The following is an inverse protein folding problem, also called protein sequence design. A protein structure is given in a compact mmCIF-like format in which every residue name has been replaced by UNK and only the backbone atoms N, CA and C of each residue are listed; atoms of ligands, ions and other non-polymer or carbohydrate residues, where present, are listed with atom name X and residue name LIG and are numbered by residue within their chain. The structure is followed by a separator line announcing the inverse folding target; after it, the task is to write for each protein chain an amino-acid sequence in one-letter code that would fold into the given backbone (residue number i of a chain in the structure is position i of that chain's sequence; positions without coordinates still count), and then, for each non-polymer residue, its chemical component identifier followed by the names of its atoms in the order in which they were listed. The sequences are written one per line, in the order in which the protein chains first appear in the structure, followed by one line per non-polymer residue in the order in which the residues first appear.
data_IF_711711602472
#
_entry.id   IF_711711602472
#
_cell.length_a   1.000
_cell.length_b   1.000
_cell.length_c   1.000
_cell.angle_alpha   90.00
_cell.angle_beta   90.00
_cell.angle_gamma   90.00
#
_symmetry.space_group_name_H-M   'P 1'
#
loop_
_entity.id
_entity.type
_entity.pdbx_description
1 polymer ?
#
# COMPACT_ATOMS: atom_id res chain seq x y z
N UNK A 1 -35.95 59.70 -13.08
CA UNK A 1 -35.62 58.66 -14.32
C UNK A 1 -35.08 57.60 -12.95
N UNK A 2 -34.99 56.40 -12.94
CA UNK A 2 -35.28 55.22 -14.06
C UNK A 2 -33.76 54.71 -14.12
N UNK A 3 -32.89 53.73 -13.51
CA UNK A 3 -33.24 52.36 -13.18
C UNK A 3 -31.52 52.41 -12.60
N UNK A 4 -31.33 51.52 -11.92
CA UNK A 4 -30.86 49.87 -12.21
C UNK A 4 -30.02 49.46 -10.82
N UNK A 5 -31.37 48.54 -10.51
CA UNK A 5 -30.56 47.20 -9.91
C UNK A 5 -29.46 46.28 -10.65
N UNK A 6 -29.15 44.82 -9.96
CA UNK A 6 -28.66 43.72 -10.19
C UNK A 6 -27.19 43.82 -10.81
N UNK A 7 -26.34 43.56 -9.26
CA UNK A 7 -25.96 42.18 -9.27
C UNK A 7 -25.22 41.25 -10.09
N UNK A 8 -23.67 41.48 -9.83
CA UNK A 8 -23.00 40.27 -9.96
C UNK A 8 -21.76 40.28 -8.85
N UNK A 9 -21.74 39.01 -8.02
CA UNK A 9 -21.64 37.52 -8.50
C UNK A 9 -19.76 37.38 -8.63
N UNK A 10 -19.46 36.39 -8.13
CA UNK A 10 -18.21 35.67 -8.18
C UNK A 10 -16.77 36.19 -7.12
N UNK A 11 -16.39 35.03 -6.56
CA UNK A 11 -16.26 33.68 -7.30
C UNK A 11 -15.77 33.11 -5.34
N UNK A 12 -16.11 32.24 -4.93
CA UNK A 12 -15.14 31.59 -3.67
C UNK A 12 -14.47 30.70 -4.23
N UNK A 13 -13.12 31.06 -4.67
CA UNK A 13 -12.08 30.19 -5.52
C UNK A 13 -12.28 29.17 -3.72
N UNK A 14 -12.82 27.90 -3.62
CA UNK A 14 -13.01 26.90 -3.07
C UNK A 14 -11.52 26.13 -3.61
N UNK A 15 -9.83 26.69 -2.83
CA UNK A 15 -8.90 25.86 -3.25
C UNK A 15 -9.07 24.64 -2.66
N UNK A 16 -9.68 23.72 -3.24
CA UNK A 16 -9.45 22.23 -3.17
C UNK A 16 -7.85 21.89 -2.78
N UNK A 17 -6.93 22.19 -2.28
CA UNK A 17 -5.85 21.72 -2.22
C UNK A 17 -5.76 20.38 -2.07
N UNK A 18 -5.68 20.20 -3.39
CA UNK A 18 -4.80 18.64 -3.44
C UNK A 18 -3.73 18.55 -2.65
N UNK A 19 -3.95 18.06 -1.44
CA UNK A 19 -2.76 17.88 -0.49
C UNK A 19 -2.08 16.58 -1.43
N UNK A 20 -1.03 17.10 -2.24
CA UNK A 20 -0.28 16.26 -3.34
C UNK A 20 0.58 15.45 -1.70
N UNK A 21 0.02 14.42 -1.82
CA UNK A 21 1.46 12.87 -1.26
C UNK A 21 2.37 13.16 -2.04
N UNK A 22 3.51 14.34 -1.73
CA UNK A 22 4.49 14.19 -1.29
C UNK A 22 4.76 13.57 -0.28
N UNK A 23 4.78 12.27 -0.28
CA UNK A 23 4.97 11.42 0.47
C UNK A 23 6.58 11.19 0.75
N UNK A 24 7.00 12.31 1.57
CA UNK A 24 8.54 11.94 2.30
C UNK A 24 8.65 10.27 1.90
N UNK A 25 9.34 10.17 0.84
CA UNK A 25 9.65 8.62 0.69
C UNK A 25 11.08 8.83 1.72
N UNK A 26 11.16 8.60 2.67
CA UNK A 26 12.11 8.34 3.49
C UNK A 26 12.92 6.84 3.46
N UNK A 27 14.08 6.64 3.63
CA UNK A 27 14.27 5.67 3.55
C UNK A 27 13.54 4.10 4.47
N UNK A 28 12.32 4.58 4.99
CA UNK A 28 11.31 3.96 5.86
C UNK A 28 10.37 3.18 4.92
N UNK A 29 10.03 4.13 3.40
CA UNK A 29 8.96 3.80 2.66
C UNK A 29 9.68 3.35 1.18
N UNK A 30 8.60 1.98 0.67
CA UNK A 30 9.04 1.62 -0.22
C UNK A 30 7.74 1.34 -1.36
N UNK A 31 7.55 2.35 -2.67
CA UNK A 31 6.45 1.57 -3.41
C UNK A 31 6.93 0.69 -4.06
N UNK A 32 5.85 -0.24 -4.72
CA UNK A 32 6.32 -0.94 -6.18
C UNK A 32 4.83 -1.59 -7.06
N UNK A 33 5.72 -1.28 -7.94
CA UNK A 33 4.23 -1.79 -8.89
C UNK A 33 4.57 -2.66 -10.14
N UNK A 34 4.09 -3.84 -10.44
CA UNK A 34 4.42 -4.32 -11.27
C UNK A 34 3.64 -6.23 -11.31
N UNK A 35 3.78 -7.01 -11.56
CA UNK A 35 3.70 -8.45 -12.25
C UNK A 35 4.20 -9.29 -11.02
N UNK A 36 3.99 -10.18 -10.86
CA UNK A 36 4.57 -11.27 -10.17
C UNK A 36 4.41 -11.88 -8.70
N UNK A 37 5.38 -11.47 -7.46
CA UNK A 37 5.35 -12.04 -6.35
C UNK A 37 5.96 -11.33 -5.20
N UNK A 38 5.20 -10.64 -4.13
CA UNK A 38 5.73 -9.80 -3.33
C UNK A 38 5.66 -10.39 -1.86
N UNK A 39 6.49 -10.64 -1.32
CA UNK A 39 6.80 -10.91 0.59
C UNK A 39 7.31 -10.04 1.32
N UNK A 40 5.97 -9.49 1.98
CA UNK A 40 6.93 -8.52 3.28
C UNK A 40 6.82 -9.56 4.78
N UNK A 41 7.70 -9.13 5.37
CA UNK A 41 7.61 -9.68 6.90
C UNK A 41 8.07 -8.53 7.58
N UNK A 42 7.29 -7.69 8.30
CA UNK A 42 7.88 -6.41 9.26
C UNK A 42 6.91 -5.74 9.80
N UNK A 43 7.08 -4.47 10.66
CA UNK A 43 6.21 -3.93 11.32
C UNK A 43 5.68 -2.63 10.02
N UNK A 44 4.67 -1.82 11.03
CA UNK A 44 4.29 -0.30 10.09
C UNK A 44 2.98 -1.07 9.38
N UNK A 45 2.75 0.43 8.50
CA UNK A 45 2.10 0.47 7.65
C UNK A 45 1.63 -0.19 5.97
N UNK A 46 1.13 -0.86 5.12
CA UNK A 46 0.88 -1.69 4.31
C UNK A 46 -0.27 -1.69 3.52
N UNK A 47 -0.04 -1.18 2.45
CA UNK A 47 -1.13 -0.58 1.41
C UNK A 47 -0.71 -1.53 0.31
N UNK A 48 -1.62 -2.33 -0.38
CA UNK A 48 -1.54 -3.17 -1.21
C UNK A 48 -2.82 -3.52 -2.14
N UNK A 49 -2.96 -3.18 -3.75
CA UNK A 49 -3.97 -3.63 -4.49
C UNK A 49 -3.18 -4.35 -5.68
N UNK A 50 -4.38 -4.94 -6.33
CA UNK A 50 -3.93 -5.68 -7.55
C UNK A 50 -4.81 -6.98 -8.07
N UNK A 51 -4.31 -7.88 -8.62
CA UNK A 51 -5.62 -9.23 -9.02
C UNK A 51 -4.35 -10.36 -8.91
N UNK A 52 -5.16 -11.25 -7.69
CA UNK A 52 -4.34 -12.57 -7.59
C UNK A 52 -4.39 -13.32 -6.41
N UNK A 53 -3.69 -13.38 -5.21
CA UNK A 53 -3.83 -14.08 -4.60
C UNK A 53 -3.18 -13.38 -2.74
N UNK A 54 -3.96 -13.20 -2.02
CA UNK A 54 -3.64 -12.17 -1.31
C UNK A 54 -3.42 -12.89 0.18
N UNK A 55 -2.69 -13.05 0.97
CA UNK A 55 -2.28 -13.83 2.16
C UNK A 55 -1.59 -12.68 3.68
N UNK A 56 -2.36 -12.37 4.61
CA UNK A 56 -1.82 -11.64 5.71
C UNK A 56 -1.99 -12.74 6.61
N UNK A 57 -0.65 -12.72 7.59
CA UNK A 57 -0.21 -13.02 8.76
C UNK A 57 -0.21 -11.89 9.53
N UNK A 58 -1.15 -12.28 10.79
CA UNK A 58 -0.78 -11.54 12.19
C UNK A 58 0.70 -12.48 13.02
N UNK A 59 1.71 -12.03 12.97
CA UNK A 59 2.65 -12.73 13.29
C UNK A 59 2.67 -12.29 15.32
N UNK A 60 2.03 -11.27 15.67
CA UNK A 60 1.66 -10.87 17.10
C UNK A 60 0.94 -12.01 17.96
N UNK A 61 1.47 -11.64 19.13
CA UNK A 61 0.54 -12.32 20.55
C UNK A 61 -0.29 -11.33 21.13
N UNK A 62 -0.06 -10.60 21.33
CA UNK A 62 -0.37 -8.52 22.20
C UNK A 62 -0.44 -7.62 21.29
N UNK A 63 -0.40 -7.52 20.33
CA UNK A 63 -0.38 -6.37 19.49
C UNK A 63 -1.91 -6.34 18.45
N UNK A 64 -2.37 -5.54 18.09
CA UNK A 64 -3.33 -5.71 17.20
C UNK A 64 -3.27 -5.79 15.91
N UNK A 65 -3.77 -5.98 15.25
CA UNK A 65 -2.86 -5.70 13.38
C UNK A 65 -4.52 -5.54 12.88
N UNK A 66 -4.76 -4.08 12.41
CA UNK A 66 -5.82 -3.73 11.72
C UNK A 66 -5.72 -4.20 10.12
N UNK A 67 -6.73 -4.67 9.93
CA UNK A 67 -6.73 -5.02 8.70
C UNK A 67 -8.18 -5.03 7.83
N UNK A 68 -8.13 -4.11 6.80
CA UNK A 68 -8.99 -3.90 5.72
C UNK A 68 -9.30 -4.31 4.58
N UNK A 69 -10.09 -4.50 4.21
CA UNK A 69 -9.88 -5.23 2.65
C UNK A 69 -11.07 -5.02 1.67
N UNK A 70 -10.88 -4.53 0.51
CA UNK A 70 -11.82 -4.19 -0.17
C UNK A 70 -12.07 -4.83 -1.88
N UNK A 71 -12.98 -4.87 -2.23
CA UNK A 71 -13.01 -5.96 -3.20
C UNK A 71 -13.82 -7.10 -3.68
N UNK A 72 -13.46 -7.79 -4.75
CA UNK A 72 -14.03 -9.19 -4.64
C UNK A 72 -12.49 -9.81 -4.26
N UNK A 73 -13.10 -11.32 -4.10
CA UNK A 73 -12.58 -12.67 -3.40
C UNK A 73 -12.93 -13.89 -2.96
N UNK A 74 -12.48 -15.11 -2.90
CA UNK A 74 -13.11 -15.93 -1.89
C UNK A 74 -12.13 -15.50 -0.43
N UNK A 75 -12.60 -14.87 0.57
CA UNK A 75 -12.21 -14.73 1.79
C UNK A 75 -12.19 -16.25 2.65
N UNK A 76 -11.03 -17.26 2.61
CA UNK A 76 -10.86 -17.78 3.87
C UNK A 76 -10.03 -17.42 5.26
N UNK A 77 -11.03 -17.25 6.23
CA UNK A 77 -10.23 -17.19 7.27
C UNK A 77 -10.20 -17.78 8.21
N UNK A 78 -8.69 -18.35 9.01
CA UNK A 78 -8.68 -19.17 9.56
C UNK A 78 -8.85 -18.82 11.43
N UNK A 79 -8.46 -19.36 12.30
CA UNK A 79 -9.26 -18.73 13.69
C UNK A 79 -7.91 -17.65 13.90
N UNK A 80 -8.10 -16.40 14.70
CA UNK A 80 -7.04 -15.41 15.08
C UNK A 80 -6.20 -15.11 14.13
N UNK A 81 -5.66 -15.81 13.31
CA UNK A 81 -3.71 -15.11 12.74
C UNK A 81 -4.02 -15.01 11.22
N UNK A 82 -4.41 -15.85 10.42
CA UNK A 82 -4.46 -15.45 9.14
C UNK A 82 -5.86 -15.28 8.21
N UNK A 83 -5.77 -14.61 7.37
CA UNK A 83 -6.60 -13.84 6.06
C UNK A 83 -6.11 -14.04 4.90
N UNK A 84 -6.38 -15.19 4.14
CA UNK A 84 -6.51 -15.23 2.69
C UNK A 84 -7.58 -14.88 1.84
N UNK A 85 -6.97 -14.43 0.90
CA UNK A 85 -8.17 -14.08 -0.55
C UNK A 85 -7.92 -14.60 -1.78
N UNK A 86 -8.71 -15.69 -2.30
CA UNK A 86 -8.48 -16.62 -3.42
C UNK A 86 -8.87 -15.65 -4.22
N UNK A 87 -8.61 -15.53 -5.66
CA UNK A 87 -9.35 -14.61 -6.72
C UNK A 87 -9.35 -12.80 -6.11
N UNK A 88 -8.43 -12.79 -5.87
CA UNK A 88 -8.56 -11.32 -4.58
C UNK A 88 -8.32 -10.36 -6.11
N UNK A 89 -9.04 -9.32 -6.13
CA UNK A 89 -9.39 -8.44 -7.18
C UNK A 89 -9.84 -7.12 -6.21
N UNK A 90 -8.74 -5.82 -5.70
CA UNK A 90 -9.24 -4.69 -4.91
C UNK A 90 -8.07 -4.49 -4.28
N UNK A 91 -8.27 -4.05 -3.32
CA UNK A 91 -7.46 -2.96 -2.26
C UNK A 91 -7.44 -4.04 -0.99
N UNK A 92 -6.11 -3.78 -0.05
CA UNK A 92 -6.01 -3.65 1.15
C UNK A 92 -5.32 -2.78 1.74
N UNK A 93 -5.67 -2.39 3.09
CA UNK A 93 -4.79 -1.28 4.28
C UNK A 93 -4.39 -2.35 5.40
N UNK A 94 -3.53 -2.76 5.64
CA UNK A 94 -2.58 -3.14 6.62
C UNK A 94 -1.86 -2.40 7.43
N UNK A 95 -2.27 -2.11 9.20
CA UNK A 95 -1.13 -1.33 10.05
C UNK A 95 -1.02 -2.06 11.40
N UNK A 96 -0.18 -1.66 12.02
CA UNK A 96 0.09 -1.90 13.40
C UNK A 96 0.98 -2.85 13.18
N UNK A 97 0.98 -4.28 13.80
CA UNK A 97 2.06 -5.40 14.50
C UNK A 97 2.67 -5.94 13.32
N UNK A 98 3.64 -6.49 14.16
CA UNK A 98 4.25 -7.74 13.45
C UNK A 98 3.31 -8.42 12.24
N UNK A 99 3.42 -8.11 11.18
CA UNK A 99 3.49 -8.97 10.04
C UNK A 99 3.51 -9.63 9.06
N UNK A 100 3.29 -10.63 7.90
CA UNK A 100 3.58 -11.17 6.81
C UNK A 100 2.62 -11.25 5.93
N UNK A 101 3.07 -10.20 5.09
CA UNK A 101 2.12 -9.65 3.78
C UNK A 101 2.41 -10.42 2.59
N UNK A 102 1.80 -11.42 1.84
CA UNK A 102 2.14 -11.97 0.50
C UNK A 102 1.14 -11.40 -0.41
N UNK A 103 1.43 -11.15 -1.58
CA UNK A 103 1.18 -10.92 -3.04
C UNK A 103 1.32 -11.38 -4.12
N UNK A 104 0.83 -12.89 -4.62
CA UNK A 104 0.96 -13.40 -5.87
C UNK A 104 -0.13 -12.61 -7.40
N UNK A 105 0.14 -12.21 -7.78
CA UNK A 105 -0.40 -11.76 -8.59
C UNK A 105 -0.52 -10.36 -10.36
N UNK A 106 -1.04 -10.10 -10.87
CA UNK A 106 -0.51 -9.20 -11.69
C UNK A 106 -1.23 -7.54 -11.36
N UNK A 107 -0.75 -6.29 -12.09
CA UNK A 107 -1.02 -5.51 -11.45
C UNK A 107 -1.12 -4.67 -10.35
N UNK A 108 -0.34 -5.16 -9.50
CA UNK A 108 0.30 -4.90 -8.42
C UNK A 108 0.44 -3.46 -7.99
N UNK A 109 -0.01 -2.52 -7.03
CA UNK A 109 0.27 -1.24 -6.66
C UNK A 109 0.52 -1.59 -5.05
N UNK A 110 1.51 -1.24 -4.73
CA UNK A 110 1.99 -1.60 -3.62
C UNK A 110 2.84 -0.93 -2.20
N UNK A 111 2.48 -0.33 -1.50
CA UNK A 111 3.48 0.44 -0.47
C UNK A 111 3.48 0.02 0.89
N UNK A 112 4.49 0.03 1.72
CA UNK A 112 4.82 -0.10 2.86
C UNK A 112 5.70 1.31 3.25
N UNK A 113 5.55 0.89 4.38
CA UNK A 113 6.25 2.58 5.62
C UNK A 113 6.63 1.60 7.09
N UNK A 114 7.69 1.03 7.19
CA UNK A 114 7.88 1.21 8.42
C UNK A 114 9.51 0.28 8.58
N UNK A 115 9.45 -1.23 9.43
CA UNK A 115 10.42 -2.04 9.31
C UNK A 115 10.52 -2.97 8.81
N UNK A 116 11.46 -4.07 8.43
CA UNK A 116 11.11 -5.24 8.00
C UNK A 116 11.83 -5.62 6.51
N UNK A 117 11.32 -6.75 5.98
CA UNK A 117 12.09 -7.18 4.80
C UNK A 117 10.74 -7.56 3.87
N UNK A 118 11.48 -7.38 2.51
CA UNK A 118 10.37 -7.04 1.67
C UNK A 118 10.93 -7.99 0.46
N UNK A 119 10.26 -9.19 -0.36
CA UNK A 119 10.86 -9.81 -1.62
C UNK A 119 10.10 -9.53 -2.61
N UNK A 120 10.71 -9.39 -3.94
CA UNK A 120 10.06 -9.08 -5.14
C UNK A 120 10.51 -10.09 -6.04
N UNK A 121 9.88 -10.35 -6.81
CA UNK A 121 10.06 -11.34 -7.88
C UNK A 121 8.98 -10.90 -8.83
N UNK A 122 9.74 -11.22 -10.23
CA UNK A 122 8.97 -10.42 -11.36
C UNK A 122 9.27 -9.30 -12.13
N UNK A 123 8.14 -8.97 -12.69
CA UNK A 123 8.57 -7.80 -13.82
C UNK A 123 7.89 -6.47 -13.09
N UNK A 124 8.41 -5.50 -13.01
CA UNK A 124 8.24 -4.57 -12.58
C UNK A 124 9.21 -3.22 -12.09
N UNK A 125 8.99 -2.44 -11.11
CA UNK A 125 9.66 -1.14 -10.92
C UNK A 125 8.92 -1.21 -9.38
N UNK A 126 10.59 -0.97 -8.49
CA UNK A 126 10.03 -0.50 -7.05
C UNK A 126 10.91 1.03 -6.91
N UNK A 127 10.09 1.79 -6.14
CA UNK A 127 11.13 3.26 -5.29
C UNK A 127 11.67 2.96 -3.67
N UNK A 128 12.73 3.25 -4.19
CA UNK A 128 12.94 3.73 -2.47
C UNK A 128 13.80 5.16 -2.14
N UNK A 129 13.05 6.14 -1.28
CA UNK A 129 13.75 7.26 -1.50
C UNK A 129 13.75 7.62 -3.32
N UNK A 130 14.81 8.21 -3.62
CA UNK A 130 14.85 8.57 -4.87
C UNK A 130 15.69 7.82 -5.58
N UNK A 131 15.66 6.45 -5.56
CA UNK A 131 16.61 5.47 -6.34
C UNK A 131 14.92 4.26 -6.90
N UNK A 132 14.94 4.90 -8.34
CA UNK A 132 13.69 3.56 -8.79
C UNK A 132 15.46 2.35 -9.55
N UNK A 133 14.59 1.41 -8.59
CA UNK A 133 15.30 -0.12 -9.51
C UNK A 133 14.02 -0.91 -10.47
N UNK A 134 14.44 -2.28 -10.50
CA UNK A 134 13.36 -2.51 -11.53
C UNK A 134 13.32 -4.17 -10.39
N UNK A 135 12.12 -4.97 -10.94
CA UNK A 135 12.02 -6.02 -9.94
C UNK A 135 13.00 -6.96 -10.73
N UNK A 136 13.24 -7.95 -10.05
CA UNK A 136 14.18 -9.11 -10.82
C UNK A 136 13.44 -10.58 -10.80
N UNK A 137 13.18 -11.70 -11.94
CA UNK A 137 12.93 -12.77 -12.26
C UNK A 137 13.23 -13.72 -11.50
N UNK A 138 14.55 -13.60 -10.96
CA UNK A 138 15.40 -14.19 -9.66
C UNK A 138 14.79 -13.67 -8.37
N UNK A 139 14.15 -12.30 -8.32
CA UNK A 139 13.75 -11.81 -7.21
C UNK A 139 14.94 -11.79 -6.25
N UNK A 140 14.77 -10.14 -5.81
CA UNK A 140 15.46 -9.83 -4.68
C UNK A 140 14.52 -9.58 -3.09
N UNK A 141 15.88 -9.89 -2.21
CA UNK A 141 15.59 -9.36 -0.54
C UNK A 141 15.95 -7.88 -0.66
N UNK A 142 14.99 -6.95 -0.11
CA UNK A 142 15.15 -5.48 0.34
C UNK A 142 15.22 -5.37 1.52
N UNK A 143 15.75 -4.58 2.66
CA UNK A 143 15.45 -4.51 3.50
C UNK A 143 15.48 -2.98 3.94
N UNK A 144 13.68 -2.69 4.99
CA UNK A 144 13.36 -1.42 5.01
C UNK A 144 13.69 -1.40 6.21
N UNK A 145 13.91 0.01 6.33
CA UNK A 145 14.63 0.54 7.98
C UNK A 145 13.87 2.22 8.06
N UNK A 146 13.44 1.84 9.20
CA UNK A 146 13.01 3.27 9.74
C UNK A 146 13.86 4.40 10.12
N UNK A 147 13.38 5.59 9.50
CA UNK A 147 14.36 6.81 9.42
C UNK A 147 14.62 7.25 11.10
N UNK A 148 15.61 7.14 10.95
CA UNK A 148 16.03 8.01 12.60
C UNK A 148 15.88 9.38 12.52
N UNK A 149 14.91 10.18 13.24
CA UNK A 149 14.38 11.10 13.38
C UNK A 149 15.23 12.26 13.73
#
# INVERSE_FOLDING_TARGET
MKIVRIVCLSLLLVVTAFAGDELFKGKGTISAQGNGFIKLKGTGDVEISGDGVLWIVDCSIDENLEVQVQGDGEKMQTPGFIWAYRGFNGSATISGGPMKVVLQGKDIDFTATGKGKLYLRGVGTYQRGDQINEWSELGEEITIKEVEK
#
